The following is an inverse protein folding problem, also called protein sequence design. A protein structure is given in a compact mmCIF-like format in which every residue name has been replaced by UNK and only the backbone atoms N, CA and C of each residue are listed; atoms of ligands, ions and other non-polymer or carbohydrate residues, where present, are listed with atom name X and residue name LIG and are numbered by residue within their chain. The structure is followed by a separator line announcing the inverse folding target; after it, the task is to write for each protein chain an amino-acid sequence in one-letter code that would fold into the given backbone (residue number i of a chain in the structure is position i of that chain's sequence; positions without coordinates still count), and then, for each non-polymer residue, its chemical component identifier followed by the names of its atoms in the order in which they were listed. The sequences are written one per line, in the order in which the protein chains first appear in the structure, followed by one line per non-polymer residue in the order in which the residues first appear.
data_IF_902136293290
#
_entry.id   IF_902136293290
#
_cell.length_a   1.000
_cell.length_b   1.000
_cell.length_c   1.000
_cell.angle_alpha   90.00
_cell.angle_beta   90.00
_cell.angle_gamma   90.00
#
_symmetry.space_group_name_H-M   'P 1'
#
loop_
_entity.id
_entity.type
_entity.pdbx_description
1 polymer ?
#
# COMPACT_ATOMS: atom_id res chain seq x y z
N UNK A 1 1.00 8.49 11.98
CA UNK A 1 1.96 7.13 12.45
C UNK A 1 2.92 6.69 11.00
N UNK A 2 4.00 6.91 11.14
CA UNK A 2 4.49 6.01 10.07
C UNK A 2 5.68 4.67 10.46
N UNK A 3 5.56 4.06 10.12
CA UNK A 3 6.56 2.77 10.07
C UNK A 3 7.46 2.70 8.79
N UNK A 4 8.68 2.57 8.94
CA UNK A 4 10.36 2.75 7.87
C UNK A 4 9.85 1.21 7.29
N UNK A 5 9.34 0.48 7.64
CA UNK A 5 9.03 -0.88 6.95
C UNK A 5 8.12 -1.01 5.72
N UNK A 6 6.76 -0.39 6.43
CA UNK A 6 5.31 0.08 5.53
C UNK A 6 6.11 1.53 4.50
N UNK A 7 6.75 2.01 4.51
CA UNK A 7 7.19 2.88 3.52
C UNK A 7 8.64 2.46 2.72
N UNK A 8 8.43 1.19 2.80
CA UNK A 8 9.61 0.41 1.74
C UNK A 8 10.51 0.77 1.63
N UNK A 9 11.42 1.43 3.11
CA UNK A 9 12.35 1.50 3.15
C UNK A 9 13.71 0.56 3.31
N UNK A 10 12.97 -0.96 3.59
CA UNK A 10 14.49 -1.69 3.45
C UNK A 10 14.49 -2.03 1.51
N UNK A 11 13.34 -2.40 1.21
CA UNK A 11 13.40 -2.01 -0.44
C UNK A 11 13.99 -0.66 -0.78
N UNK A 12 14.40 0.30 -0.43
CA UNK A 12 15.23 0.96 -0.92
C UNK A 12 16.33 1.23 -0.08
N UNK A 13 16.98 0.41 0.40
CA UNK A 13 18.30 0.37 1.23
C UNK A 13 18.56 1.23 2.37
N UNK A 14 17.43 1.87 2.58
CA UNK A 14 17.60 2.76 3.69
C UNK A 14 17.86 2.08 4.63
N UNK A 15 17.77 0.73 5.28
CA UNK A 15 17.84 0.13 6.44
C UNK A 15 18.84 -0.69 6.52
N UNK A 16 20.23 -0.55 7.22
CA UNK A 16 21.06 -1.38 7.41
C UNK A 16 20.48 -2.42 8.91
N UNK A 17 20.75 -3.96 8.96
CA UNK A 17 20.33 -4.92 9.46
C UNK A 17 21.33 -5.12 10.23
N UNK A 18 22.64 -5.37 9.81
CA UNK A 18 24.01 -5.72 10.12
C UNK A 18 24.92 -4.24 10.52
N UNK A 19 24.30 -3.27 11.11
CA UNK A 19 25.34 -2.48 11.77
C UNK A 19 24.58 -2.33 12.57
N UNK A 20 25.67 -1.72 13.63
CA UNK A 20 25.71 -1.10 15.17
C UNK A 20 24.56 -0.41 15.56
N UNK A 21 24.64 -0.31 16.74
CA UNK A 21 23.41 0.40 17.35
C UNK A 21 22.42 1.50 17.10
N UNK A 22 21.08 1.63 16.51
CA UNK A 22 20.55 3.26 16.28
C UNK A 22 19.29 2.82 17.01
N UNK A 23 18.72 4.47 16.69
CA UNK A 23 17.39 4.61 17.85
C UNK A 23 16.23 4.13 16.95
N UNK A 24 15.25 3.17 17.64
CA UNK A 24 14.36 2.75 17.24
C UNK A 24 14.30 1.16 16.65
N UNK A 25 16.17 0.48 16.48
CA UNK A 25 16.51 -0.53 15.56
C UNK A 25 15.62 -1.70 15.99
N UNK A 26 15.32 -2.15 17.53
CA UNK A 26 14.86 -3.35 18.29
C UNK A 26 13.18 -3.47 17.86
N UNK A 27 12.54 -2.44 17.33
CA UNK A 27 11.41 -2.35 16.61
C UNK A 27 11.33 -2.61 15.13
N UNK A 28 11.72 -2.29 13.96
CA UNK A 28 12.82 -2.27 12.97
C UNK A 28 12.87 -4.05 13.08
N UNK A 29 13.84 -4.37 13.61
CA UNK A 29 14.58 -5.84 13.52
C UNK A 29 13.35 -6.44 14.05
N UNK A 30 12.92 -6.70 14.78
CA UNK A 30 11.69 -7.40 15.16
C UNK A 30 10.40 -7.63 14.30
N UNK A 31 10.13 -6.43 13.25
CA UNK A 31 8.86 -6.40 12.83
C UNK A 31 9.93 -6.79 11.66
N UNK A 32 10.97 -7.16 10.90
CA UNK A 32 11.78 -7.64 9.55
C UNK A 32 11.93 -8.89 10.45
N UNK A 33 12.80 -10.00 11.29
CA UNK A 33 12.41 -11.31 11.06
C UNK A 33 11.81 -11.67 11.61
N UNK A 34 10.58 -11.23 12.31
CA UNK A 34 9.23 -12.12 13.27
C UNK A 34 8.10 -11.42 12.79
N UNK A 35 8.17 -10.28 12.21
CA UNK A 35 6.76 -9.50 11.70
C UNK A 35 6.31 -9.67 10.61
N UNK A 36 5.07 -10.14 10.11
CA UNK A 36 4.48 -9.29 8.46
C UNK A 36 3.96 -8.23 7.92
N UNK A 37 4.44 -7.47 7.40
CA UNK A 37 4.13 -6.25 6.55
C UNK A 37 3.40 -6.65 6.19
N UNK A 38 2.13 -5.97 6.56
CA UNK A 38 0.46 -5.95 6.20
C UNK A 38 0.01 -5.12 5.25
N UNK A 39 0.69 -4.01 5.60
CA UNK A 39 0.18 -2.68 4.47
C UNK A 39 1.55 -2.13 4.12
N UNK A 40 1.69 -1.82 3.03
CA UNK A 40 2.94 -0.67 2.45
C UNK A 40 1.93 0.90 1.60
N UNK A 41 3.17 1.41 1.68
CA UNK A 41 2.46 2.56 0.76
C UNK A 41 3.16 1.91 -0.70
N UNK A 42 1.76 2.60 -1.84
CA UNK A 42 1.74 2.10 -2.73
C UNK A 42 1.54 3.51 -4.03
N UNK A 43 1.67 3.08 -5.19
CA UNK A 43 1.26 4.03 -6.28
C UNK A 43 -0.02 3.90 -6.14
N UNK A 44 -0.59 4.44 -6.23
CA UNK A 44 -2.29 4.93 -6.88
C UNK A 44 -2.51 5.78 -7.83
N UNK A 45 -3.58 5.68 -8.38
CA UNK A 45 -3.94 6.11 -10.32
C UNK A 45 -5.89 6.30 -9.82
N UNK A 46 -6.69 7.07 -9.68
CA UNK A 46 -7.54 7.65 -9.66
C UNK A 46 -8.24 7.56 -10.80
N UNK A 47 -9.30 6.90 -10.91
CA UNK A 47 -10.21 7.30 -12.12
C UNK A 47 -11.67 7.09 -12.03
N UNK A 48 -12.35 7.88 -13.19
CA UNK A 48 -13.72 7.42 -13.30
C UNK A 48 -14.59 5.79 -13.40
N UNK A 49 -15.55 5.65 -13.18
CA UNK A 49 -16.28 4.48 -13.96
C UNK A 49 -15.89 4.30 -15.43
N UNK A 50 -15.97 5.13 -16.23
CA UNK A 50 -16.00 5.44 -17.13
C UNK A 50 -14.44 4.99 -17.96
N UNK A 51 -13.58 5.17 -17.03
CA UNK A 51 -12.13 5.04 -17.47
C UNK A 51 -11.05 6.44 -17.58
N UNK A 52 -11.65 7.54 -17.57
CA UNK A 52 -11.27 8.70 -17.53
C UNK A 52 -10.18 9.35 -16.13
N UNK A 53 -9.13 10.05 -16.26
CA UNK A 53 -8.58 10.33 -15.20
C UNK A 53 -9.49 11.48 -14.48
N UNK A 54 -9.24 11.53 -13.35
CA UNK A 54 -10.10 12.11 -12.08
C UNK A 54 -9.42 13.56 -12.10
N UNK A 55 -9.88 14.55 -12.41
CA UNK A 55 -8.77 15.74 -12.35
C UNK A 55 -8.99 16.15 -10.85
N UNK A 56 -9.55 16.27 -10.07
CA UNK A 56 -9.46 16.68 -8.96
C UNK A 56 -10.26 16.33 -7.45
N UNK A 57 -11.00 15.28 -7.91
CA UNK A 57 -11.87 14.29 -6.46
C UNK A 57 -11.33 14.23 -5.38
N UNK A 58 -10.57 13.40 -5.23
CA UNK A 58 -9.35 13.14 -4.11
C UNK A 58 -8.86 13.88 -3.15
N UNK A 59 -9.52 14.27 -2.07
CA UNK A 59 -8.72 14.84 -0.82
C UNK A 59 -7.33 13.60 -0.49
N UNK A 60 -6.58 14.19 0.03
CA UNK A 60 -5.51 13.46 0.97
C UNK A 60 -6.12 13.23 2.47
N UNK A 61 -5.55 12.20 2.94
CA UNK A 61 -6.56 11.10 3.83
C UNK A 61 -7.60 10.32 3.77
N UNK A 62 -7.83 10.72 2.37
CA UNK A 62 -9.31 9.86 1.62
C UNK A 62 -9.42 8.27 2.30
N UNK A 63 -10.40 7.41 2.78
CA UNK A 63 -10.27 6.18 2.65
C UNK A 63 -10.31 5.42 1.97
N UNK A 64 -9.67 4.28 1.35
CA UNK A 64 -9.28 3.68 0.42
C UNK A 64 -10.48 2.09 0.85
N UNK A 65 -11.31 1.82 0.41
CA UNK A 65 -12.32 0.32 0.68
C UNK A 65 -12.12 -0.38 -0.61
N UNK A 66 -12.36 -1.62 -0.28
CA UNK A 66 -12.92 -2.53 -0.97
C UNK A 66 -14.02 -2.52 -1.25
N UNK A 67 -14.65 -2.34 -2.95
CA UNK A 67 -16.03 -1.75 -2.75
C UNK A 67 -17.13 -3.11 -3.24
N UNK A 68 -16.45 -4.52 -2.91
CA UNK A 68 -17.04 -5.58 -2.27
C UNK A 68 -17.50 -5.88 -1.88
N UNK A 69 -16.60 -5.57 -0.56
CA UNK A 69 -17.12 -5.74 0.89
C UNK A 69 -17.48 -4.57 1.86
N UNK A 70 -17.34 -3.14 1.05
CA UNK A 70 -16.86 -1.98 1.94
C UNK A 70 -15.83 -1.66 2.83
N UNK A 71 -14.91 -2.51 3.49
CA UNK A 71 -13.95 -2.91 3.83
C UNK A 71 -12.76 -1.90 3.67
N UNK A 72 -12.67 -1.05 4.81
CA UNK A 72 -11.48 0.05 4.48
C UNK A 72 -10.65 -0.68 4.68
N UNK A 73 -9.13 -0.63 3.39
CA UNK A 73 -8.21 -1.39 3.17
C UNK A 73 -6.99 -0.41 3.65
N UNK A 74 -7.73 1.22 3.53
CA UNK A 74 -5.92 2.48 3.52
C UNK A 74 -6.28 3.15 3.77
N UNK A 75 -4.99 4.53 3.20
CA UNK A 75 -5.70 5.66 3.34
C UNK A 75 -4.45 6.45 2.08
N UNK A 76 -5.49 7.09 1.45
CA UNK A 76 -4.44 7.61 0.52
C UNK A 76 -3.68 9.18 1.05
N UNK A 77 -2.40 9.03 1.39
CA UNK A 77 -1.55 9.72 2.12
C UNK A 77 -1.45 10.72 1.44
N UNK A 78 -1.59 11.16 0.14
CA UNK A 78 -0.80 12.20 -0.97
C UNK A 78 -1.50 11.84 -2.57
N UNK A 79 -1.73 13.03 -2.63
CA UNK A 79 -2.96 13.13 -3.83
C UNK A 79 -2.41 14.07 -4.78
N UNK A 80 -2.47 13.85 -6.16
CA UNK A 80 -2.03 15.15 -6.69
C UNK A 80 -2.43 15.03 -8.18
N UNK A 81 -3.19 15.71 -8.68
CA UNK A 81 -4.22 15.30 -9.95
C UNK A 81 -4.85 13.55 -9.97
N UNK A 82 -4.77 13.09 -10.65
CA UNK A 82 -5.20 11.46 -11.30
C UNK A 82 -4.59 10.40 -10.10
N UNK A 83 -3.10 11.09 -9.35
CA UNK A 83 -2.22 10.34 -9.33
C UNK A 83 -1.71 10.45 -7.43
N UNK A 84 -1.53 9.33 -6.75
CA UNK A 84 -0.95 9.63 -5.12
C UNK A 84 -0.06 8.54 -4.71
N UNK A 85 0.15 8.65 -3.89
CA UNK A 85 0.48 7.03 -3.01
C UNK A 85 -0.69 7.24 -1.98
N UNK A 86 -0.82 5.87 -1.69
CA UNK A 86 -1.47 5.42 -0.70
C UNK A 86 -1.19 4.34 0.24
N UNK A 87 -1.32 4.38 1.76
CA UNK A 87 -0.93 3.41 2.50
C UNK A 87 -1.81 2.15 2.77
N UNK A 88 -1.83 1.20 2.01
CA UNK A 88 -2.82 -0.06 1.87
C UNK A 88 -2.50 -0.98 2.29
N UNK A 89 -3.51 -2.32 2.62
CA UNK A 89 -3.44 -3.45 3.45
C UNK A 89 -3.11 -4.30 1.62
N UNK A 90 -2.11 -5.07 1.54
CA UNK A 90 -1.12 -5.82 0.64
C UNK A 90 -2.15 -6.54 -0.07
N UNK A 91 -2.77 -7.39 0.69
CA UNK A 91 -3.32 -8.51 0.29
C UNK A 91 -4.63 -8.01 -0.30
N UNK A 92 -5.32 -7.22 0.27
CA UNK A 92 -6.43 -6.69 -0.28
C UNK A 92 -6.30 -5.85 -1.52
N UNK A 93 -5.26 -4.94 -1.74
CA UNK A 93 -4.84 -4.08 -2.87
C UNK A 93 -4.36 -4.68 -3.95
N UNK A 94 -3.95 -6.01 -4.00
CA UNK A 94 -2.79 -6.28 -4.75
C UNK A 94 -3.31 -7.80 -5.56
N UNK A 95 -4.76 -8.02 -4.94
CA UNK A 95 -5.58 -9.00 -5.27
C UNK A 95 -5.85 -8.94 -6.72
N UNK A 96 -5.72 -9.87 -7.59
CA UNK A 96 -6.04 -9.29 -9.59
C UNK A 96 -7.76 -9.22 -9.82
N UNK A 97 -8.50 -9.35 -8.69
CA UNK A 97 -9.79 -9.06 -8.60
C UNK A 97 -10.43 -8.16 -7.75
N UNK A 98 -9.48 -6.88 -7.38
CA UNK A 98 -9.71 -5.76 -6.10
C UNK A 98 -10.23 -5.04 -7.05
N UNK A 99 -11.82 -4.50 -6.76
CA UNK A 99 -12.28 -3.45 -6.98
C UNK A 99 -12.26 -2.69 -5.81
N UNK A 100 -11.49 -1.25 -6.06
CA UNK A 100 -11.30 -0.32 -4.56
C UNK A 100 -11.87 0.96 -5.42
N UNK A 101 -12.42 1.58 -4.26
CA UNK A 101 -12.86 2.78 -4.66
C UNK A 101 -12.53 3.77 -3.42
N UNK A 102 -12.77 5.04 -3.45
CA UNK A 102 -12.21 5.81 -2.62
C UNK A 102 -14.22 6.04 -1.45
N UNK A 103 -13.70 5.59 -0.37
CA UNK A 103 -15.02 6.10 0.61
C UNK A 103 -15.69 7.79 0.32
N UNK A 104 -16.55 7.42 0.15
CA UNK A 104 -17.69 8.74 -0.58
C UNK A 104 -17.73 8.96 -1.71
N UNK A 105 -16.62 8.29 -2.67
CA UNK A 105 -16.93 8.87 -4.39
C UNK A 105 -16.61 7.56 -5.14
N UNK A 106 -18.07 6.50 -4.63
CA UNK A 106 -17.94 5.65 -5.62
C UNK A 106 -17.94 5.12 -6.83
N UNK A 107 -18.04 6.38 -7.83
CA UNK A 107 -17.87 6.99 -9.11
C UNK A 107 -16.38 7.10 -9.04
N UNK A 108 -15.34 6.82 -8.15
CA UNK A 108 -13.81 7.39 -8.29
C UNK A 108 -13.12 5.55 -7.94
N UNK A 109 -12.63 5.01 -8.88
CA UNK A 109 -11.97 3.70 -8.81
C UNK A 109 -10.52 3.93 -8.32
N UNK A 110 -9.88 2.94 -7.53
CA UNK A 110 -8.65 3.09 -7.04
C UNK A 110 -7.61 1.62 -7.91
N UNK A 111 -6.56 2.61 -8.84
CA UNK A 111 -5.83 1.38 -9.31
C UNK A 111 -4.38 1.48 -8.51
N UNK A 112 -4.68 0.90 -8.44
CA UNK A 112 -3.08 0.38 -7.37
C UNK A 112 -1.72 -0.29 -8.15
N UNK A 113 -0.64 0.10 -8.38
CA UNK A 113 0.70 -0.11 -9.05
C UNK A 113 1.66 -0.94 -8.18
N UNK A 114 2.28 -2.06 -8.56
CA UNK A 114 2.96 -2.95 -7.53
C UNK A 114 4.29 -2.41 -8.46
N UNK A 115 5.13 -1.53 -7.71
CA UNK A 115 6.62 -1.23 -8.21
C UNK A 115 7.41 -2.25 -8.93
N UNK A 116 8.21 -1.80 -10.01
CA UNK A 116 9.08 -3.02 -10.62
C UNK A 116 10.08 -3.23 -10.01
N UNK A 117 10.42 -2.40 -9.12
CA UNK A 117 11.72 -2.29 -8.68
C UNK A 117 11.62 -2.94 -6.96
N UNK A 118 10.30 -3.50 -6.40
CA UNK A 118 10.38 -4.12 -5.27
C UNK A 118 11.06 -5.38 -5.60
N UNK A 119 11.71 -5.74 -4.34
CA UNK A 119 12.20 -6.97 -4.16
C UNK A 119 11.40 -8.62 -4.83
N UNK A 120 11.71 -9.43 -4.97
CA UNK A 120 11.13 -10.42 -5.84
C UNK A 120 10.61 -11.39 -5.25
N UNK A 121 11.39 -11.08 -3.56
CA UNK A 121 10.78 -12.04 -2.81
C UNK A 121 9.82 -11.70 -2.15
N UNK A 122 9.46 -10.38 -1.92
CA UNK A 122 8.30 -9.60 -1.62
C UNK A 122 6.87 -10.31 -2.08
N UNK A 123 6.83 -10.66 -4.05
CA UNK A 123 6.55 -11.48 -4.60
C UNK A 123 5.65 -13.00 -3.77
N UNK A 124 6.96 -13.57 -3.83
CA UNK A 124 6.62 -14.70 -2.56
C UNK A 124 6.36 -15.27 -1.86
N UNK A 125 6.65 -13.56 -0.71
CA UNK A 125 5.60 -14.19 0.30
C UNK A 125 4.31 -13.37 0.49
N UNK A 126 3.74 -12.68 -0.68
CA UNK A 126 2.71 -12.06 -0.88
C UNK A 126 1.68 -13.57 -1.48
N UNK A 127 2.33 -14.40 -1.94
CA UNK A 127 1.34 -15.52 -2.47
C UNK A 127 1.49 -16.37 -1.60
N UNK A 128 2.66 -16.41 -1.09
CA UNK A 128 2.62 -18.01 0.42
C UNK A 128 1.80 -17.45 1.64
N UNK A 129 0.89 -15.85 1.85
CA UNK A 129 0.83 -15.26 2.91
C UNK A 129 -0.98 -15.52 2.30
N UNK A 130 -1.65 -15.41 1.10
CA UNK A 130 -2.61 -15.41 0.13
C UNK A 130 -3.01 -17.09 0.32
N UNK A 131 -2.31 -18.09 0.63
CA UNK A 131 -2.84 -19.67 0.53
C UNK A 131 -2.97 -20.25 1.95
N UNK A 132 -2.46 -19.22 2.76
CA UNK A 132 -2.94 -19.98 3.91
C UNK A 132 -3.64 -18.92 5.23
N UNK A 133 -4.85 -17.99 4.13
CA UNK A 133 -5.99 -17.34 4.69
C UNK A 133 -6.84 -17.45 4.16
#
# INVERSE_FOLDING_TARGET
EAIPLEYNLAGLNAISFEKGCYVGQELVARTHHRGVIRKRILPVNFRLENGEEVQQEVAPKSEVINSDSGKAIGIATTVLGSRGLALLRLESALKSSAHLNVKGLENVQVKVLRPKWWPSEWAQEEEQQAAVA
#
